data_IF_676218434783
#
_entry.id   IF_676218434783
#
_cell.length_a   1.000
_cell.length_b   1.000
_cell.length_c   1.000
_cell.angle_alpha   90.00
_cell.angle_beta   90.00
_cell.angle_gamma   90.00
#
_symmetry.space_group_name_H-M   'P 1'
#
loop_
_entity.id
_entity.type
_entity.pdbx_description
1 polymer ?
#
# COMPACT_ATOMS: atom_id res chain seq x y z
N UNK A 1 -52.53 -32.99 52.14
CA UNK A 1 -52.58 -32.70 50.77
C UNK A 1 -51.11 -33.02 50.32
N UNK A 2 -50.73 -33.64 49.24
CA UNK A 2 -49.17 -34.23 48.95
C UNK A 2 -48.26 -33.12 49.04
N UNK A 3 -47.34 -33.25 49.31
CA UNK A 3 -46.08 -32.15 48.98
C UNK A 3 -45.44 -31.50 47.53
N UNK A 4 -45.85 -32.64 46.59
CA UNK A 4 -45.51 -32.42 45.45
C UNK A 4 -46.36 -31.36 44.50
N UNK A 5 -47.81 -31.35 44.94
CA UNK A 5 -48.37 -30.25 44.57
C UNK A 5 -48.18 -28.61 45.32
N UNK A 6 -46.97 -28.42 46.28
CA UNK A 6 -46.57 -27.72 46.65
C UNK A 6 -44.43 -27.14 46.71
N UNK A 7 -44.74 -28.05 45.28
CA UNK A 7 -43.42 -28.27 45.08
C UNK A 7 -43.45 -27.44 43.37
N UNK A 8 -44.27 -27.95 42.47
CA UNK A 8 -44.37 -27.69 41.15
C UNK A 8 -44.66 -25.94 41.32
N UNK A 9 -44.57 -25.17 42.03
CA UNK A 9 -44.48 -23.67 41.79
C UNK A 9 -43.37 -22.77 42.07
N UNK A 10 -42.83 -23.61 43.13
CA UNK A 10 -41.12 -23.80 42.74
C UNK A 10 -40.25 -23.80 41.61
N UNK A 11 -40.78 -24.85 40.74
CA UNK A 11 -39.64 -25.84 40.24
C UNK A 11 -40.03 -24.71 39.06
N UNK A 12 -41.31 -24.89 38.68
CA UNK A 12 -41.48 -23.77 37.11
C UNK A 12 -40.94 -22.51 36.57
N UNK A 13 -40.78 -21.81 37.39
CA UNK A 13 -40.17 -20.40 37.46
C UNK A 13 -38.58 -20.52 37.08
N UNK A 14 -37.91 -21.28 38.09
CA UNK A 14 -36.66 -21.98 37.82
C UNK A 14 -36.19 -22.22 36.62
N UNK A 15 -37.15 -23.24 35.81
CA UNK A 15 -36.94 -23.70 34.59
C UNK A 15 -37.06 -22.36 33.19
N UNK A 16 -38.18 -21.19 33.71
CA UNK A 16 -37.94 -20.50 32.63
C UNK A 16 -36.58 -19.17 33.16
N UNK A 17 -36.23 -19.05 34.17
CA UNK A 17 -34.92 -18.48 34.09
C UNK A 17 -34.23 -18.88 33.50
N UNK A 18 -33.95 -20.46 33.42
CA UNK A 18 -32.46 -21.17 33.17
C UNK A 18 -32.84 -21.06 31.43
N UNK A 19 -34.01 -21.39 31.00
CA UNK A 19 -34.54 -20.83 29.29
C UNK A 19 -33.95 -19.51 29.04
N UNK A 20 -34.28 -18.67 29.72
CA UNK A 20 -34.06 -16.61 29.36
C UNK A 20 -33.08 -16.80 29.72
N UNK A 21 -31.88 -17.53 30.28
CA UNK A 21 -30.69 -17.13 30.50
C UNK A 21 -29.56 -17.72 29.44
N UNK A 22 -30.38 -18.95 28.87
CA UNK A 22 -29.44 -19.35 27.73
C UNK A 22 -29.97 -18.86 26.29
N UNK A 23 -31.06 -18.34 26.31
CA UNK A 23 -31.66 -17.61 25.17
C UNK A 23 -30.37 -16.37 24.74
N UNK A 24 -31.04 -15.45 26.10
CA UNK A 24 -29.93 -13.88 26.48
C UNK A 24 -28.29 -14.21 25.78
N UNK A 25 -27.58 -15.33 26.77
CA UNK A 25 -26.44 -15.83 26.43
C UNK A 25 -26.03 -15.69 24.51
N UNK A 26 -27.42 -16.42 23.62
CA UNK A 26 -26.72 -16.65 22.68
C UNK A 26 -27.06 -15.73 21.69
N UNK A 27 -27.93 -14.22 22.34
CA UNK A 27 -28.28 -13.43 21.28
C UNK A 27 -26.87 -12.33 21.72
N UNK A 28 -26.43 -12.59 23.16
CA UNK A 28 -25.21 -11.81 23.10
C UNK A 28 -24.26 -12.28 22.46
N UNK A 29 -23.76 -13.71 22.49
CA UNK A 29 -22.53 -13.95 21.35
C UNK A 29 -23.23 -14.19 20.22
N UNK A 30 -24.10 -13.99 19.66
CA UNK A 30 -24.42 -13.50 17.93
C UNK A 30 -24.08 -12.06 17.87
N UNK A 31 -24.16 -11.22 19.05
CA UNK A 31 -24.25 -9.81 18.45
C UNK A 31 -22.63 -9.59 18.42
N UNK A 32 -21.73 -9.99 19.64
CA UNK A 32 -20.29 -10.27 19.53
C UNK A 32 -19.84 -10.24 18.33
N UNK A 33 -20.23 -11.72 17.82
CA UNK A 33 -20.04 -12.45 16.62
C UNK A 33 -19.89 -11.59 15.45
N UNK A 34 -21.39 -10.74 15.34
CA UNK A 34 -21.39 -9.91 14.47
C UNK A 34 -20.20 -8.22 14.72
N UNK A 35 -20.65 -7.73 15.86
CA UNK A 35 -19.62 -6.61 15.77
C UNK A 35 -17.94 -6.84 15.23
N UNK A 36 -17.55 -8.17 15.52
CA UNK A 36 -16.12 -8.42 14.91
C UNK A 36 -16.31 -8.56 13.64
N UNK A 37 -17.56 -9.40 12.48
CA UNK A 37 -17.64 -9.26 11.61
C UNK A 37 -17.57 -7.98 10.89
N UNK A 38 -18.29 -6.95 11.46
CA UNK A 38 -18.14 -5.90 10.85
C UNK A 38 -16.89 -4.98 11.41
N UNK A 39 -16.44 -5.09 12.32
CA UNK A 39 -14.75 -4.99 12.62
C UNK A 39 -13.81 -5.30 10.92
N UNK A 40 -13.93 -6.45 10.72
CA UNK A 40 -13.03 -6.86 9.68
C UNK A 40 -13.41 -6.63 8.36
N UNK A 41 -14.80 -6.45 7.95
CA UNK A 41 -15.46 -5.86 6.76
C UNK A 41 -14.48 -4.18 6.46
N UNK A 42 -14.85 -3.47 7.76
CA UNK A 42 -14.36 -2.49 7.96
C UNK A 42 -12.95 -2.34 7.40
N UNK A 43 -12.17 -2.95 7.80
CA UNK A 43 -10.56 -3.42 8.01
C UNK A 43 -10.14 -3.63 6.09
N UNK A 44 -11.12 -4.55 5.94
CA UNK A 44 -11.05 -5.42 4.67
C UNK A 44 -10.91 -4.40 3.36
N UNK A 45 -12.24 -3.44 3.88
CA UNK A 45 -12.22 -2.11 2.91
C UNK A 45 -11.33 -1.12 3.19
N UNK A 46 -10.83 -0.52 4.28
CA UNK A 46 -9.49 0.38 3.84
C UNK A 46 -8.29 -0.21 3.31
N UNK A 47 -8.23 -1.41 3.52
CA UNK A 47 -6.89 -2.21 2.66
C UNK A 47 -7.19 -2.09 1.32
N UNK A 48 -9.02 -2.34 0.68
CA UNK A 48 -8.65 -2.38 -0.24
C UNK A 48 -8.61 -0.81 -1.04
N UNK A 49 -9.19 0.00 -0.41
CA UNK A 49 -8.82 1.69 -0.63
C UNK A 49 -7.22 2.10 -0.59
N UNK A 50 -7.01 1.12 -0.11
CA UNK A 50 -5.04 1.33 0.08
C UNK A 50 -4.08 1.29 -1.40
N UNK A 51 -5.19 -0.21 -1.51
CA UNK A 51 -4.58 -0.82 -2.72
C UNK A 51 -5.24 -0.46 -4.35
N UNK A 52 -6.56 0.64 -4.09
CA UNK A 52 -6.64 1.42 -5.35
C UNK A 52 -5.99 2.50 -5.38
N UNK A 53 -5.01 3.08 -4.00
CA UNK A 53 -4.39 4.87 -4.29
C UNK A 53 -3.30 3.97 -4.85
N UNK A 54 -2.30 2.85 -4.60
CA UNK A 54 -1.26 2.54 -4.84
C UNK A 54 -1.27 2.13 -6.51
N UNK A 55 -2.55 1.36 -6.58
CA UNK A 55 -2.88 1.32 -8.26
C UNK A 55 -2.48 2.67 -8.92
N UNK A 56 -3.66 3.36 -8.51
CA UNK A 56 -3.33 4.74 -9.24
C UNK A 56 -2.02 5.48 -9.32
N UNK A 57 -1.80 5.61 -8.59
CA UNK A 57 0.36 6.01 -8.50
C UNK A 57 1.02 5.44 -9.16
N UNK A 58 1.04 4.08 -9.22
CA UNK A 58 1.79 3.21 -10.26
C UNK A 58 1.35 3.40 -11.99
N UNK A 59 -0.28 3.67 -12.02
CA UNK A 59 -0.39 4.03 -13.33
C UNK A 59 0.05 5.40 -13.98
N UNK A 60 -0.06 6.78 -13.07
CA UNK A 60 0.41 7.21 -13.22
C UNK A 60 2.12 7.72 -13.46
N UNK A 61 2.52 7.03 -12.13
CA UNK A 61 4.60 6.39 -12.67
C UNK A 61 4.50 5.69 -14.06
N UNK A 62 3.63 4.85 -14.89
CA UNK A 62 4.16 4.51 -15.83
C UNK A 62 3.77 5.53 -16.89
N UNK A 63 2.86 6.51 -16.99
CA UNK A 63 2.41 7.21 -18.05
C UNK A 63 3.23 8.32 -18.36
N UNK A 64 4.17 8.46 -17.05
CA UNK A 64 5.12 9.73 -17.04
C UNK A 64 5.72 9.01 -17.63
N UNK A 65 7.01 7.75 -17.30
CA UNK A 65 8.14 6.77 -17.96
C UNK A 65 7.59 6.95 -19.12
N UNK A 66 6.55 5.96 -19.72
CA UNK A 66 6.06 5.90 -21.22
C UNK A 66 6.65 7.82 -21.94
N UNK A 67 5.82 8.61 -21.70
CA UNK A 67 6.02 10.20 -21.87
C UNK A 67 7.47 10.51 -22.57
N UNK A 68 7.97 9.99 -21.30
CA UNK A 68 10.01 10.44 -21.16
C UNK A 68 10.31 9.83 -22.57
N UNK A 69 9.81 8.41 -22.58
CA UNK A 69 10.37 7.11 -23.12
C UNK A 69 10.41 8.16 -24.48
N UNK A 70 9.12 8.72 -24.98
CA UNK A 70 8.59 8.71 -26.37
C UNK A 70 9.11 10.40 -27.01
N UNK A 71 9.16 11.46 -25.65
CA UNK A 71 10.02 12.46 -26.10
C UNK A 71 11.66 11.97 -26.18
N UNK A 72 12.42 11.23 -25.53
CA UNK A 72 13.83 10.97 -26.20
C UNK A 72 13.72 10.13 -27.59
N UNK A 73 13.09 9.05 -27.51
CA UNK A 73 13.18 9.12 -29.35
C UNK A 73 12.74 9.84 -30.14
N UNK A 74 11.80 10.61 -30.14
CA UNK A 74 11.78 12.16 -31.16
C UNK A 74 12.94 12.82 -30.91
N UNK A 75 13.44 12.90 -30.16
CA UNK A 75 14.49 14.12 -30.27
C UNK A 75 16.36 13.29 -30.77
N UNK A 76 16.18 12.21 -30.65
CA UNK A 76 17.20 11.18 -31.41
C UNK A 76 17.09 11.25 -32.38
N UNK A 77 15.50 10.66 -33.48
CA UNK A 77 15.40 10.25 -34.49
C UNK A 77 15.55 11.86 -35.12
N UNK A 78 15.56 12.79 -34.63
CA UNK A 78 15.05 14.15 -35.01
C UNK A 78 16.84 15.15 -35.04
N UNK A 79 17.71 14.20 -34.34
CA UNK A 79 19.15 14.65 -34.46
C UNK A 79 19.64 13.90 -35.94
N UNK A 80 18.92 12.40 -35.57
CA UNK A 80 19.60 11.70 -37.10
C UNK A 80 18.92 12.29 -38.25
N UNK A 81 18.47 12.56 -38.55
CA UNK A 81 17.44 13.56 -39.95
C UNK A 81 18.05 14.90 -40.03
N UNK A 82 18.27 15.66 -39.28
CA UNK A 82 19.31 16.47 -39.75
C UNK A 82 20.64 16.51 -39.57
N UNK A 83 21.19 15.31 -39.12
CA UNK A 83 22.47 15.07 -40.02
C UNK A 83 22.47 14.62 -41.37
N UNK A 84 21.53 13.60 -41.12
CA UNK A 84 21.28 13.03 -42.74
C UNK A 84 21.02 13.86 -43.99
N UNK A 85 20.71 15.00 -43.84
CA UNK A 85 20.10 16.29 -44.50
C UNK A 85 21.29 17.30 -44.62
N UNK A 86 22.42 17.77 -43.46
CA UNK A 86 23.32 18.02 -43.79
C UNK A 86 24.80 17.56 -44.24
N UNK A 87 24.78 16.63 -44.40
CA UNK A 87 25.54 15.47 -45.31
C UNK A 87 25.29 15.58 -46.75
N UNK A 88 24.15 15.38 -47.26
CA UNK A 88 23.47 15.20 -48.64
C UNK A 88 23.61 16.76 -49.40
N UNK A 89 23.54 17.77 -48.05
CA UNK A 89 23.59 18.96 -48.67
C UNK A 89 24.77 19.44 -48.95
N UNK A 90 25.95 19.34 -48.46
CA UNK A 90 27.75 18.90 -48.55
C UNK A 90 28.11 18.30 -49.76
N UNK A 91 27.84 17.11 -49.62
CA UNK A 91 27.56 16.55 -50.52
C UNK A 91 27.09 16.85 -52.21
N UNK A 92 26.09 17.84 -52.02
CA UNK A 92 25.66 18.68 -53.47
C UNK A 92 26.42 19.83 -53.80
N UNK A 93 26.85 20.52 -52.62
CA UNK A 93 27.24 21.81 -52.94
C UNK A 93 29.14 21.50 -53.46
N UNK A 94 29.77 20.04 -52.88
CA UNK A 94 30.87 19.93 -53.96
C UNK A 94 30.83 19.53 -55.32
N UNK A 95 29.91 18.36 -55.54
CA UNK A 95 29.79 18.03 -56.60
C UNK A 95 29.44 19.34 -57.77
N UNK A 96 28.36 20.40 -57.45
CA UNK A 96 28.63 21.83 -57.85
C UNK A 96 29.66 22.26 -58.33
N UNK A 97 30.66 22.66 -57.44
CA UNK A 97 31.72 23.28 -57.20
C UNK A 97 32.82 22.98 -58.34
N UNK A 98 33.27 21.55 -58.47
CA UNK A 98 33.78 21.01 -59.25
C UNK A 98 32.92 20.82 -60.79
N UNK A 99 31.84 20.51 -60.96
CA UNK A 99 31.20 21.43 -62.01
C UNK A 99 31.78 22.30 -62.59
N UNK A 100 31.94 23.45 -61.84
CA UNK A 100 31.99 25.18 -62.72
C UNK A 100 33.47 25.20 -62.65
N UNK A 101 34.42 24.65 -61.63
CA UNK A 101 35.67 24.51 -62.09
C UNK A 101 36.28 23.56 -63.44
N UNK A 102 35.40 23.05 -63.58
CA UNK A 102 35.68 22.19 -65.07
C UNK A 102 35.56 23.43 -65.98
N UNK A 103 34.06 23.75 -65.88
CA UNK A 103 34.00 24.63 -66.84
C UNK A 103 34.46 26.01 -67.05
N UNK A 104 35.27 26.21 -66.33
CA UNK A 104 36.09 28.33 -66.69
C UNK A 104 37.47 27.08 -66.94
N UNK A 105 37.75 25.98 -66.73
CA UNK A 105 39.37 25.75 -67.41
C UNK A 105 39.27 25.81 -68.93
N UNK A 106 37.92 24.86 -69.43
CA UNK A 106 37.88 24.86 -71.17
C UNK A 106 37.47 26.02 -71.48
N UNK A 107 36.70 27.29 -71.04
CA UNK A 107 36.82 28.31 -71.47
C UNK A 107 38.17 29.33 -71.72
N UNK A 108 38.91 29.00 -71.11
CA UNK A 108 40.11 29.68 -71.27
C UNK A 108 41.01 28.94 -72.27
N UNK A 109 41.27 27.69 -72.44
CA UNK A 109 41.91 26.88 -73.71
C UNK A 109 41.14 27.45 -74.86
N UNK A 110 40.01 27.77 -75.11
CA UNK A 110 39.66 27.98 -76.49
C UNK A 110 40.26 30.02 -76.74
N UNK A 111 39.92 30.67 -75.69
CA UNK A 111 40.52 31.79 -76.16
C UNK A 111 42.02 32.12 -76.30
N UNK A 112 42.88 31.49 -76.05
CA UNK A 112 44.93 31.14 -76.07
C UNK A 112 44.42 30.48 -77.84
N UNK A 113 43.94 29.70 -78.62
CA UNK A 113 44.06 29.26 -79.96
C UNK A 113 43.50 30.16 -80.87
N UNK A 114 42.50 31.19 -80.60
CA UNK A 114 42.20 32.49 -81.20
C UNK A 114 43.29 32.90 -81.95
N UNK A 115 44.17 33.64 -80.78
CA UNK A 115 45.07 34.80 -80.80
C UNK A 115 46.25 34.50 -81.86
N UNK A 116 46.55 33.19 -81.62
CA UNK A 116 47.87 32.91 -82.34
C UNK A 116 47.97 33.50 -84.11
N UNK A 117 46.45 32.56 -84.25
CA UNK A 117 46.15 33.01 -85.32
C UNK A 117 45.90 33.42 -86.68
N UNK A 118 45.86 34.99 -86.01
CA UNK A 118 45.79 36.70 -86.86
C UNK A 118 46.98 37.25 -86.99
N UNK A 119 47.61 36.60 -86.39
CA UNK A 119 49.12 37.43 -86.28
C UNK A 119 50.31 37.44 -87.68
N UNK A 120 49.70 36.09 -87.99
CA UNK A 120 51.24 35.84 -89.11
C UNK A 120 50.68 36.39 -90.68
N UNK A 121 49.50 37.08 -91.12
CA UNK A 121 49.31 37.13 -92.71
C UNK A 121 49.33 38.22 -92.91
N UNK A 122 49.94 39.68 -92.52
CA UNK A 122 49.96 40.99 -92.64
C UNK A 122 51.08 41.78 -93.34
N UNK A 123 52.43 41.10 -93.72
CA UNK A 123 54.27 41.33 -93.29
C UNK A 123 54.30 41.53 -94.84
N UNK A 124 53.90 41.01 -95.87
CA UNK A 124 54.88 40.52 -97.03
C UNK A 124 54.70 41.16 -98.64
N UNK A 125 53.92 41.95 -98.81
CA UNK A 125 53.82 42.33 -99.77
C UNK A 125 53.33 43.63 -100.36
N UNK A 126 54.29 44.59 -100.80
CA UNK A 126 54.58 46.04 -101.23
C UNK A 126 56.14 46.55 -102.08
N UNK A 127 55.57 47.22 -102.87
CA UNK A 127 57.08 47.53 -103.72
C UNK A 127 57.47 49.21 -104.04
N UNK A 128 58.46 49.89 -104.33
CA UNK A 128 59.20 50.88 -104.41
C UNK A 128 58.76 52.00 -104.91
N UNK A 129 58.04 52.24 -105.83
CA UNK A 129 57.71 53.86 -106.07
C UNK A 129 56.25 54.36 -105.67
N UNK A 130 55.79 52.98 -105.22
CA UNK A 130 54.35 53.47 -103.90
C UNK A 130 55.34 54.24 -102.74
N UNK A 131 56.32 53.37 -102.49
CA UNK A 131 57.07 53.91 -101.27
C UNK A 131 57.29 55.08 -100.74
N UNK A 132 57.49 56.33 -102.03
CA UNK A 132 57.32 57.85 -101.25
C UNK A 132 56.23 58.01 -100.66
N UNK A 133 55.21 58.06 -101.55
CA UNK A 133 53.37 58.59 -101.78
C UNK A 133 52.96 57.42 -99.91
N UNK A 134 53.68 56.26 -99.68
CA UNK A 134 53.23 55.62 -98.84
C UNK A 134 54.24 56.14 -97.99
N UNK A 135 55.45 56.93 -97.43
CA UNK A 135 56.37 57.09 -96.69
C UNK A 135 55.19 57.99 -96.42
N UNK A 136 55.21 59.11 -96.83
CA UNK A 136 54.39 60.27 -96.16
C UNK A 136 53.03 59.81 -95.45
N UNK A 137 52.62 58.79 -96.31
CA UNK A 137 51.12 58.17 -95.69
C UNK A 137 51.46 57.50 -94.84
N UNK A 138 52.50 57.08 -94.58
CA UNK A 138 52.94 56.10 -93.32
C UNK A 138 53.71 57.26 -92.05
N UNK A 139 53.76 58.09 -92.93
CA UNK A 139 53.99 59.50 -91.20
C UNK A 139 52.61 60.19 -90.97
N UNK A 140 51.91 60.63 -91.93
CA UNK A 140 50.57 61.16 -91.51
C UNK A 140 49.91 59.97 -90.76
N UNK A 141 49.96 58.81 -91.62
CA UNK A 141 49.82 57.67 -89.92
C UNK A 141 50.00 57.87 -88.89
N UNK A 142 51.40 57.84 -88.92
CA UNK A 142 52.24 57.37 -87.57
C UNK A 142 51.64 58.79 -86.61
N UNK A 143 51.48 60.11 -87.33
CA UNK A 143 51.01 60.79 -86.62
C UNK A 143 49.74 60.80 -86.04
N UNK A 144 48.70 60.77 -86.68
CA UNK A 144 47.61 59.92 -86.44
C UNK A 144 47.59 59.00 -85.26
N UNK A 145 48.11 57.89 -85.40
CA UNK A 145 48.32 56.89 -84.38
C UNK A 145 49.12 57.00 -83.16
N UNK A 146 49.97 58.52 -83.26
CA UNK A 146 50.50 58.97 -82.01
C UNK A 146 49.41 59.64 -81.45
N UNK A 147 48.75 60.71 -82.00
CA UNK A 147 47.85 61.34 -81.69
C UNK A 147 46.25 60.24 -80.91
N UNK A 148 46.25 59.65 -81.90
CA UNK A 148 45.39 58.28 -80.82
C UNK A 148 45.82 57.91 -80.11
N UNK A 149 46.94 57.26 -79.71
CA UNK A 149 47.60 56.90 -78.84
C UNK A 149 47.48 57.65 -77.18
N UNK A 150 48.35 59.00 -77.95
CA UNK A 150 48.18 59.98 -76.56
C UNK A 150 46.29 60.41 -76.21
N UNK A 151 45.23 60.21 -76.98
CA UNK A 151 44.31 60.58 -76.25
C UNK A 151 43.79 59.17 -75.85
N UNK A 152 44.48 58.13 -76.07
CA UNK A 152 43.85 56.63 -75.53
C UNK A 152 44.78 56.88 -74.04
N UNK A 153 45.73 57.09 -74.27
CA UNK A 153 46.60 57.36 -72.64
C UNK A 153 45.88 58.19 -71.83
N UNK A 154 45.43 59.22 -72.04
CA UNK A 154 44.32 60.18 -71.65
C UNK A 154 43.37 59.98 -71.08
N UNK A 155 42.13 59.16 -71.97
CA UNK A 155 41.21 58.36 -71.65
C UNK A 155 41.34 57.30 -70.62
N UNK A 156 42.58 56.35 -70.52
CA UNK A 156 43.04 55.34 -69.79
C UNK A 156 43.03 56.15 -68.20
N UNK A 157 43.72 56.86 -68.16
CA UNK A 157 44.12 57.89 -66.90
C UNK A 157 42.68 58.07 -66.43
N UNK A 158 42.22 58.79 -67.30
CA UNK A 158 40.87 59.55 -66.76
C UNK A 158 39.79 58.12 -66.05
N UNK A 159 40.06 57.12 -66.61
CA UNK A 159 39.21 56.03 -66.53
C UNK A 159 39.68 55.35 -65.14
N UNK A 160 41.02 55.10 -64.99
CA UNK A 160 41.59 54.83 -63.68
C UNK A 160 41.23 56.02 -62.58
N UNK A 161 41.39 57.19 -62.93
CA UNK A 161 40.50 58.24 -61.78
C UNK A 161 39.24 57.79 -61.20
N UNK A 162 38.33 57.83 -62.26
CA UNK A 162 37.34 57.39 -61.98
C UNK A 162 37.18 56.17 -61.13
N UNK A 163 37.69 54.82 -61.51
CA UNK A 163 37.42 54.22 -60.72
C UNK A 163 37.84 53.51 -59.41
N UNK A 164 38.84 54.90 -59.17
CA UNK A 164 39.55 55.12 -58.06
C UNK A 164 38.47 55.54 -57.00
N UNK A 165 38.23 57.08 -57.68
CA UNK A 165 36.90 57.41 -57.05
C UNK A 165 35.75 56.72 -56.47
N UNK A 166 35.38 55.91 -58.04
CA UNK A 166 34.08 55.09 -57.26
C UNK A 166 34.53 53.81 -56.42
N UNK A 167 35.89 53.13 -55.99
CA UNK A 167 36.12 52.24 -55.02
C UNK A 167 36.42 53.38 -53.94
N UNK A 168 37.14 54.42 -53.64
CA UNK A 168 37.13 54.90 -52.44
C UNK A 168 35.65 55.23 -51.92
N UNK A 169 33.95 55.82 -52.92
CA UNK A 169 33.39 55.74 -52.32
C UNK A 169 32.82 54.82 -51.43
N UNK A 170 33.01 53.33 -52.43
CA UNK A 170 32.41 51.93 -51.95
C UNK A 170 32.78 51.54 -50.29
N UNK A 171 34.46 51.35 -50.37
CA UNK A 171 35.46 51.60 -49.26
C UNK A 171 34.31 52.34 -47.98
N UNK A 172 34.26 53.43 -48.47
CA UNK A 172 33.66 54.51 -47.06
C UNK A 172 32.35 53.78 -46.96
N UNK A 173 31.11 53.31 -47.48
CA UNK A 173 29.67 53.14 -47.19
C UNK A 173 30.30 51.54 -46.66
N UNK A 174 31.41 50.56 -47.15
CA UNK A 174 31.56 49.56 -46.56
C UNK A 174 32.08 49.48 -44.89
N UNK A 175 32.80 50.53 -44.74
CA UNK A 175 33.40 50.93 -43.21
C UNK A 175 32.08 51.79 -42.47
N UNK A 176 31.22 52.05 -42.54
CA UNK A 176 29.88 52.32 -42.59
C UNK A 176 28.92 51.59 -42.35
N UNK A 177 28.94 50.54 -43.08
CA UNK A 177 28.17 49.25 -42.86
C UNK A 177 28.85 48.44 -41.46
N UNK A 178 30.06 48.49 -41.27
CA UNK A 178 30.74 47.44 -40.58
C UNK A 178 30.43 48.37 -39.10
N UNK A 179 31.08 49.91 -39.09
CA UNK A 179 30.44 50.58 -37.71
C UNK A 179 29.44 50.38 -37.30
N UNK A 180 28.26 49.91 -37.93
CA UNK A 180 26.59 49.51 -37.78
C UNK A 180 26.44 48.46 -37.40
N UNK A 181 27.48 47.35 -38.31
CA UNK A 181 27.00 46.33 -37.41
C UNK A 181 27.79 45.51 -36.12
N UNK A 182 28.88 46.34 -36.05
CA UNK A 182 29.67 46.05 -34.43
C UNK A 182 28.67 46.86 -33.38
N UNK A 183 27.86 48.13 -33.73
CA UNK A 183 26.80 48.93 -32.64
C UNK A 183 26.04 47.70 -32.28
N UNK A 184 25.08 47.01 -33.42
CA UNK A 184 23.98 46.48 -33.38
C UNK A 184 24.55 45.15 -32.06
N UNK A 185 26.02 44.62 -32.90
CA UNK A 185 26.20 43.78 -32.08
C UNK A 185 26.70 43.72 -30.57
N UNK A 186 27.07 45.10 -30.16
CA UNK A 186 27.16 45.57 -28.76
C UNK A 186 25.58 45.59 -27.94
N UNK A 187 25.19 46.19 -28.38
CA UNK A 187 23.48 46.57 -27.99
C UNK A 187 22.94 44.87 -27.94
N UNK A 188 23.14 43.42 -28.79
CA UNK A 188 22.56 42.77 -28.46
C UNK A 188 23.12 41.76 -27.47
N UNK A 189 24.28 42.26 -27.26
CA UNK A 189 25.52 41.51 -26.54
C UNK A 189 24.68 42.31 -24.74
N UNK A 190 24.89 43.46 -24.99
CA UNK A 190 24.31 44.31 -23.36
C UNK A 190 22.99 43.50 -23.20
N UNK A 191 22.25 43.41 -24.27
CA UNK A 191 20.55 42.93 -24.02
C UNK A 191 20.34 41.44 -23.19
N UNK A 192 21.37 40.81 -24.18
CA UNK A 192 21.55 38.87 -23.97
C UNK A 192 21.80 39.20 -22.83
N UNK A 193 23.09 39.85 -22.15
CA UNK A 193 23.34 39.86 -20.38
C UNK A 193 22.52 40.01 -19.75
N UNK A 194 21.59 41.10 -19.90
CA UNK A 194 20.83 41.42 -18.67
C UNK A 194 19.75 40.44 -18.51
N UNK A 195 19.47 39.90 -19.85
CA UNK A 195 18.43 38.71 -19.71
C UNK A 195 18.74 37.60 -19.44
N UNK A 196 20.32 37.49 -18.87
CA UNK A 196 20.83 35.91 -18.24
C UNK A 196 21.21 36.58 -16.97
N UNK A 197 21.54 37.76 -16.54
CA UNK A 197 21.51 38.38 -15.12
C UNK A 197 19.91 38.14 -14.63
N UNK A 198 18.91 38.44 -15.37
CA UNK A 198 17.88 38.56 -14.71
C UNK A 198 17.19 36.99 -14.39
N UNK A 199 17.69 36.33 -15.11
CA UNK A 199 17.26 34.67 -15.15
C UNK A 199 18.13 34.17 -14.22
N UNK A 200 19.22 34.70 -13.74
CA UNK A 200 20.17 33.87 -12.49
C UNK A 200 19.60 34.62 -11.31
N UNK A 201 19.04 35.92 -11.11
CA UNK A 201 18.48 35.99 -9.99
C UNK A 201 17.43 35.77 -9.41
N UNK A 202 15.96 35.54 -10.77
CA UNK A 202 15.21 34.32 -10.45
C UNK A 202 15.57 33.36 -10.01
N UNK A 203 16.41 32.69 -10.55
CA UNK A 203 16.90 31.15 -9.76
C UNK A 203 16.90 31.16 -8.47
N UNK A 204 17.98 32.11 -8.18
CA UNK A 204 18.58 32.16 -6.41
C UNK A 204 17.19 32.65 -6.03
N UNK A 205 16.56 33.03 -5.98
CA UNK A 205 15.22 33.49 -5.35
C UNK A 205 14.04 32.30 -5.08
N UNK A 206 14.12 32.00 -6.14
CA UNK A 206 13.16 30.43 -6.13
C UNK A 206 14.46 29.45 -5.26
N UNK A 207 15.78 29.12 -5.56
CA UNK A 207 16.30 28.14 -4.52
C UNK A 207 16.19 28.39 -3.29
N UNK A 208 16.31 29.84 -2.81
CA UNK A 208 16.12 30.75 -1.27
C UNK A 208 14.76 30.18 -1.06
N UNK A 209 13.44 30.30 -1.73
CA UNK A 209 12.19 29.70 -1.44
C UNK A 209 11.88 28.31 -1.12
N UNK A 210 12.62 27.48 -1.82
CA UNK A 210 12.64 25.89 -1.69
C UNK A 210 13.69 25.28 -0.14
N UNK A 211 14.50 26.47 0.12
CA UNK A 211 15.59 26.04 1.04
C UNK A 211 14.92 26.45 2.51
N UNK A 212 13.63 27.54 1.83
CA UNK A 212 13.18 28.21 3.20
C UNK A 212 11.94 27.17 3.96
N UNK A 213 11.24 26.49 2.26
CA UNK A 213 9.92 25.04 2.47
C UNK A 213 10.80 24.11 3.21
N UNK A 214 11.85 23.74 2.89
CA UNK A 214 12.61 22.42 3.38
C UNK A 214 13.06 22.75 5.12
N UNK A 215 13.45 24.15 5.48
CA UNK A 215 13.81 24.23 6.52
C UNK A 215 12.54 24.45 7.45
N UNK A 216 11.49 25.18 6.85
CA UNK A 216 10.08 25.18 7.63
C UNK A 216 9.71 23.56 7.58
N UNK A 217 9.69 22.52 6.95
CA UNK A 217 9.36 21.22 6.64
C UNK A 217 9.76 20.91 7.53
N UNK A 218 11.26 20.85 7.58
CA UNK A 218 12.01 20.47 8.39
C UNK A 218 12.09 20.72 10.21
N UNK A 219 11.56 21.99 10.42
CA UNK A 219 11.53 22.79 11.68
C UNK A 219 9.90 22.05 12.22
N UNK A 220 9.30 21.63 11.23
CA UNK A 220 7.37 21.31 11.60
C UNK A 220 7.84 19.57 12.17
N UNK A 221 9.09 18.84 11.16
CA UNK A 221 9.03 17.41 11.80
C UNK A 221 9.96 17.57 12.84
N UNK A 222 10.82 18.64 13.06
CA UNK A 222 11.94 18.49 14.11
C UNK A 222 10.28 19.06 15.22
N UNK A 223 9.41 19.57 15.42
CA UNK A 223 8.68 19.56 16.54
C UNK A 223 7.52 18.14 16.24
N UNK A 224 7.31 17.50 15.67
CA UNK A 224 6.47 16.32 15.97
C UNK A 224 7.71 15.30 15.58
N UNK A 225 7.98 14.81 17.21
CA UNK A 225 9.78 13.77 17.29
C UNK A 225 9.00 12.18 17.39
N UNK A 226 9.31 11.90 15.69
CA UNK A 226 8.98 10.48 15.60
C UNK A 226 9.27 9.82 16.91
N UNK A 227 9.92 10.13 17.95
CA UNK A 227 10.11 9.52 19.10
C UNK A 227 8.93 9.81 20.22
N UNK A 228 8.44 10.83 19.93
CA UNK A 228 7.36 11.24 20.77
C UNK A 228 5.90 10.49 20.32
N UNK A 229 5.85 10.31 19.61
CA UNK A 229 4.72 9.06 18.40
C UNK A 229 5.41 7.28 19.14
N UNK A 230 6.34 7.50 18.45
CA UNK A 230 6.73 5.95 19.47
C UNK A 230 6.73 5.27 21.09
N UNK A 231 6.84 6.48 21.90
CA UNK A 231 6.79 6.71 23.18
C UNK A 231 5.15 6.65 23.27
N UNK A 232 4.01 7.57 22.91
CA UNK A 232 2.47 7.24 22.58
C UNK A 232 2.27 6.22 22.69
N UNK A 233 2.65 5.46 21.44
CA UNK A 233 2.34 3.93 21.12
C UNK A 233 2.41 2.74 21.92
N UNK A 234 4.07 3.45 22.37
CA UNK A 234 4.30 1.93 23.42
C UNK A 234 3.61 2.31 24.93
N UNK A 235 3.21 3.59 25.20
CA UNK A 235 2.45 3.62 26.52
C UNK A 235 1.29 2.75 26.41
N UNK A 236 0.33 3.53 25.27
CA UNK A 236 -0.76 2.89 24.72
C UNK A 236 -0.90 0.86 25.07
N UNK A 237 0.50 0.33 24.47
CA UNK A 237 0.36 -0.97 24.59
C UNK A 237 0.77 -1.76 25.98
N UNK A 238 1.47 -0.76 26.96
CA UNK A 238 1.86 -1.00 28.08
C UNK A 238 0.35 -0.76 28.91
N UNK A 239 0.36 -0.03 28.69
CA UNK A 239 -1.72 0.51 29.22
C UNK A 239 -2.95 -0.69 28.82
N UNK A 240 -3.05 -1.66 27.68
CA UNK A 240 -3.46 -2.61 27.16
C UNK A 240 -3.15 -3.82 27.99
N UNK A 241 -1.57 -4.05 28.41
CA UNK A 241 -1.51 -4.93 28.74
C UNK A 241 -1.23 -4.90 30.43
N UNK A 242 -1.08 -4.17 30.83
CA UNK A 242 -2.22 -4.30 32.45
C UNK A 242 -3.29 -4.33 32.31
N UNK A 243 -4.35 -3.73 31.72
CA UNK A 243 -6.04 -4.31 31.84
C UNK A 243 -6.11 -5.69 31.17
N UNK A 244 -5.59 -5.96 30.81
CA UNK A 244 -5.32 -7.43 30.00
C UNK A 244 -5.45 -8.45 31.23
N UNK A 245 -3.79 -7.86 31.91
CA UNK A 245 -3.41 -8.74 33.68
C UNK A 245 -4.65 -8.78 34.82
N UNK A 246 -5.04 -6.95 34.91
CA UNK A 246 -6.29 -6.94 35.56
C UNK A 246 -7.22 -7.88 35.24
N UNK A 247 -7.84 -8.20 34.40
CA UNK A 247 -9.05 -8.91 33.84
C UNK A 247 -8.87 -10.69 33.90
N UNK A 248 -7.63 -11.33 33.90
CA UNK A 248 -7.39 -12.35 34.27
C UNK A 248 -7.22 -12.56 35.86
N UNK A 249 -6.62 -11.85 36.42
CA UNK A 249 -6.93 -11.70 37.92
C UNK A 249 -8.27 -11.42 38.44
N UNK A 250 -8.75 -10.89 37.75
CA UNK A 250 -10.28 -10.80 38.34
C UNK A 250 -11.26 -11.98 37.60
N UNK A 251 -11.09 -12.39 36.95
CA UNK A 251 -11.82 -13.49 36.62
C UNK A 251 -10.90 -14.98 37.53
N UNK A 252 -9.91 -15.01 38.10
CA UNK A 252 -9.50 -15.99 38.60
C UNK A 252 -10.12 -16.06 39.69
N UNK A 253 -9.89 -14.42 40.28
CA UNK A 253 -10.80 -14.11 41.60
C UNK A 253 -12.54 -14.57 41.78
N UNK A 254 -12.91 -14.46 40.68
CA UNK A 254 -14.69 -14.96 40.57
C UNK A 254 -14.59 -16.41 40.35
N UNK A 255 -13.54 -16.54 40.16
CA UNK A 255 -13.43 -18.58 39.66
C UNK A 255 -13.00 -19.12 41.46
N UNK A 256 -11.96 -18.80 41.76
CA UNK A 256 -12.00 -19.39 43.42
C UNK A 256 -13.38 -18.74 44.05
N UNK A 257 -14.01 -17.64 44.47
CA UNK A 257 -14.96 -17.08 44.80
C UNK A 257 -16.36 -18.23 44.70
N UNK A 258 -16.38 -18.63 43.04
CA UNK A 258 -17.59 -19.71 42.85
C UNK A 258 -17.01 -21.17 43.23
N UNK A 259 -15.93 -21.29 43.03
CA UNK A 259 -15.55 -22.94 44.27
C UNK A 259 -15.76 -22.75 45.42
N UNK A 260 -15.30 -21.84 46.49
CA UNK A 260 -15.98 -21.50 48.04
C UNK A 260 -17.30 -22.08 47.90
N UNK A 261 -17.69 -21.21 46.84
CA UNK A 261 -19.61 -21.24 47.06
C UNK A 261 -20.13 -22.70 46.99
N UNK A 262 -19.77 -23.34 45.92
CA UNK A 262 -19.90 -24.65 45.98
C UNK A 262 -19.70 -25.60 46.18
N UNK A 263 -18.42 -25.45 47.12
CA UNK A 263 -17.86 -26.52 48.00
C UNK A 263 -18.32 -26.68 49.20
N UNK A 264 -18.89 -24.87 49.71
CA UNK A 264 -20.08 -25.00 50.40
C UNK A 264 -21.22 -25.05 50.85
N UNK A 265 -22.38 -25.49 49.37
CA UNK A 265 -23.23 -26.34 49.39
C UNK A 265 -23.39 -27.60 49.18
N UNK A 266 -21.99 -28.31 48.67
CA UNK A 266 -21.55 -29.71 48.53
C UNK A 266 -21.54 -29.84 49.87
N UNK A 267 -21.04 -29.62 50.83
CA UNK A 267 -20.88 -30.16 52.12
C UNK A 267 -22.05 -29.94 53.30
N UNK A 268 -22.56 -28.71 52.73
CA UNK A 268 -24.29 -28.40 53.66
C UNK A 268 -25.16 -29.97 52.90
N UNK A 269 -24.99 -30.30 51.50
CA UNK A 269 -25.86 -30.90 51.11
C UNK A 269 -25.67 -32.76 51.68
N UNK A 270 -24.06 -32.79 51.87
CA UNK A 270 -24.07 -34.23 52.46
C UNK A 270 -24.18 -34.39 54.15
N UNK A 271 -23.82 -33.23 54.85
CA UNK A 271 -24.24 -33.46 56.04
C UNK A 271 -25.86 -33.32 56.22
N UNK A 272 -26.69 -32.93 55.73
CA UNK A 272 -28.33 -33.61 55.14
C UNK A 272 -28.74 -34.67 54.62
N UNK A 273 -27.69 -35.20 54.08
CA UNK A 273 -27.74 -36.43 53.65
C UNK A 273 -27.40 -37.37 54.88
N UNK A 274 -26.58 -37.65 55.33
CA UNK A 274 -25.85 -37.86 56.52
C UNK A 274 -26.69 -37.66 57.58
N UNK A 275 -27.64 -36.99 57.61
CA UNK A 275 -28.34 -36.36 59.03
C UNK A 275 -30.00 -37.57 58.54
N UNK A 276 -30.15 -37.44 57.34
CA UNK A 276 -31.56 -38.23 56.74
C UNK A 276 -31.18 -39.72 57.03
N UNK A 277 -30.28 -40.43 56.12
CA UNK A 277 -29.55 -41.63 56.23
C UNK A 277 -29.66 -42.08 57.76
N UNK A 278 -28.90 -41.82 58.85
CA UNK A 278 -29.06 -41.95 60.30
C UNK A 278 -30.60 -41.98 60.90
N UNK A 279 -31.57 -41.04 60.46
CA UNK A 279 -33.03 -41.36 61.03
C UNK A 279 -33.74 -42.25 60.17
N UNK A 280 -33.24 -42.73 59.02
CA UNK A 280 -33.53 -44.00 58.34
C UNK A 280 -33.16 -45.05 58.86
N UNK A 281 -32.04 -44.98 59.45
CA UNK A 281 -31.22 -46.13 59.84
C UNK A 281 -31.72 -46.42 61.48
N UNK A 282 -32.46 -45.48 62.23
CA UNK A 282 -33.09 -45.62 63.53
C UNK A 282 -34.71 -46.14 63.49
N UNK A 283 -35.31 -45.33 62.20
CA UNK A 283 -36.86 -45.91 61.96
C UNK A 283 -36.77 -47.22 61.85
N UNK A 284 -35.07 -47.97 60.98
CA UNK A 284 -35.68 -49.65 60.80
C UNK A 284 -35.40 -50.03 61.81
N UNK A 285 -34.38 -49.56 62.38
CA UNK A 285 -34.44 -50.26 64.58
C UNK A 285 -35.51 -50.20 64.94
N UNK A 286 -36.32 -49.34 65.45
CA UNK A 286 -37.46 -48.90 65.83
C UNK A 286 -38.98 -50.13 65.38
N UNK A 287 -39.13 -50.17 63.75
CA UNK A 287 -39.19 -50.77 62.96
C UNK A 287 -39.15 -52.56 63.73
N UNK A 288 -38.01 -52.80 63.72
CA UNK A 288 -37.76 -54.14 63.95
C UNK A 288 -37.86 -54.72 65.29
N UNK A 289 -37.44 -53.37 66.63
CA UNK A 289 -38.12 -53.68 67.78
C UNK A 289 -39.66 -54.09 67.82
N UNK A 290 -40.40 -52.74 67.11
CA UNK A 290 -41.78 -52.85 66.74
C UNK A 290 -42.27 -54.49 66.93
N UNK A 291 -41.87 -54.40 65.63
CA UNK A 291 -42.52 -55.93 65.02
C UNK A 291 -41.87 -57.07 66.11
N UNK A 292 -41.20 -57.19 66.82
CA UNK A 292 -40.79 -58.30 67.60
C UNK A 292 -41.54 -58.60 69.08
N UNK A 293 -42.10 -57.01 68.98
CA UNK A 293 -43.15 -56.73 70.65
C UNK A 293 -44.90 -57.09 70.17
N UNK A 294 -44.72 -57.19 68.93
CA UNK A 294 -46.07 -57.84 68.28
C UNK A 294 -47.03 -58.90 68.18
N UNK A 295 -47.55 -59.51 69.39
CA UNK A 295 -47.53 -60.63 69.40
C UNK A 295 -48.60 -61.27 68.49
N UNK A 296 -49.44 -59.69 67.99
CA UNK A 296 -50.96 -60.43 66.78
C UNK A 296 -50.18 -60.51 65.78
N UNK A 297 -49.10 -60.52 65.24
CA UNK A 297 -48.67 -60.64 64.06
C UNK A 297 -48.53 -62.37 63.56
N UNK A 298 -48.63 -62.40 62.22
CA UNK A 298 -48.76 -64.46 61.93
C UNK A 298 -46.93 -64.09 62.32
N UNK A 299 -46.62 -65.69 62.45
CA UNK A 299 -44.43 -65.28 62.54
C UNK A 299 -44.48 -65.80 61.03
N UNK A 300 -44.87 -65.97 59.97
CA UNK A 300 -45.02 -66.23 58.46
C UNK A 300 -44.25 -64.37 57.95
N UNK A 301 -45.77 -63.64 58.47
CA UNK A 301 -46.00 -62.37 57.95
C UNK A 301 -44.62 -61.70 59.15
N UNK A 302 -44.22 -61.53 60.34
CA UNK A 302 -43.03 -61.48 60.56
C UNK A 302 -41.71 -61.31 59.80
N UNK A 303 -41.73 -62.67 59.31
CA UNK A 303 -40.39 -63.34 58.59
C UNK A 303 -40.13 -62.13 57.58
N UNK A 304 -41.06 -62.46 56.85
CA UNK A 304 -41.23 -61.68 55.42
C UNK A 304 -40.83 -60.20 55.58
N UNK A 305 -41.52 -59.62 56.50
CA UNK A 305 -41.20 -58.06 56.90
C UNK A 305 -40.30 -57.92 57.52
N UNK A 306 -39.51 -58.77 58.13
CA UNK A 306 -37.91 -59.31 58.75
C UNK A 306 -37.07 -59.20 57.65
N UNK A 307 -37.18 -59.73 56.60
CA UNK A 307 -36.72 -59.98 55.11
C UNK A 307 -36.29 -58.57 54.40
N UNK A 308 -37.86 -57.93 54.23
CA UNK A 308 -37.87 -56.64 53.43
C UNK A 308 -37.01 -55.25 54.74
N UNK A 309 -36.77 -55.38 55.41
CA UNK A 309 -36.50 -54.24 56.22
C UNK A 309 -34.63 -54.21 56.36
N UNK A 310 -34.25 -56.09 56.19
CA UNK A 310 -32.99 -56.23 56.11
C UNK A 310 -32.75 -55.76 54.34
N UNK A 311 -33.31 -56.08 53.70
CA UNK A 311 -33.02 -55.32 52.19
C UNK A 311 -33.25 -54.12 52.05
N UNK A 312 -33.79 -53.26 52.54
CA UNK A 312 -33.98 -52.25 52.16
C UNK A 312 -32.31 -51.64 53.23
N UNK A 313 -32.68 -51.81 54.40
CA UNK A 313 -30.76 -51.45 55.43
C UNK A 313 -29.54 -51.83 54.06
N UNK A 314 -29.79 -52.85 53.20
CA UNK A 314 -28.47 -53.60 52.65
C UNK A 314 -28.24 -52.20 51.42
N UNK A 315 -30.06 -52.14 51.04
CA UNK A 315 -29.59 -50.86 50.03
C UNK A 315 -29.21 -49.46 50.33
N UNK A 316 -29.69 -48.77 51.34
CA UNK A 316 -29.65 -47.83 52.12
C UNK A 316 -27.31 -47.74 52.16
N UNK A 317 -27.11 -48.83 52.54
CA UNK A 317 -25.58 -48.73 52.94
C UNK A 317 -24.80 -48.71 51.42
N UNK A 318 -25.30 -49.71 50.57
CA UNK A 318 -24.71 -49.45 48.99
C UNK A 318 -25.32 -47.64 48.60
N UNK A 319 -25.77 -47.35 48.91
CA UNK A 319 -26.47 -46.02 48.74
C UNK A 319 -25.62 -44.68 49.41
N UNK A 320 -25.44 -45.34 50.38
CA UNK A 320 -23.98 -44.51 51.31
C UNK A 320 -22.41 -45.03 50.94
N UNK A 321 -22.55 -45.85 50.76
CA UNK A 321 -21.07 -45.70 50.11
C UNK A 321 -20.84 -45.89 48.83
N UNK A 322 -21.81 -45.34 47.78
CA UNK A 322 -21.63 -44.81 46.59
C UNK A 322 -22.08 -43.10 46.87
N UNK A 323 -22.23 -42.28 47.66
CA UNK A 323 -22.55 -40.96 47.58
C UNK A 323 -21.15 -40.78 48.03
N UNK A 324 -21.02 -41.22 49.02
CA UNK A 324 -19.61 -40.82 49.80
C UNK A 324 -18.35 -41.43 48.85
N UNK A 325 -18.23 -41.95 48.00
CA UNK A 325 -16.81 -42.12 46.72
C UNK A 325 -17.43 -41.00 45.96
N UNK A 326 -18.44 -40.43 45.51
CA UNK A 326 -18.63 -39.19 44.84
C UNK A 326 -18.09 -37.85 45.52
N UNK A 327 -18.86 -37.61 46.72
CA UNK A 327 -18.56 -36.67 47.64
C UNK A 327 -17.05 -36.77 47.59
N UNK A 328 -15.76 -37.63 47.86
CA UNK A 328 -14.90 -38.06 48.55
C UNK A 328 -13.77 -37.50 47.32
N UNK A 329 -14.73 -37.75 45.72
CA UNK A 329 -13.70 -37.56 44.93
C UNK A 329 -13.79 -35.81 44.04
N UNK A 330 -15.49 -35.17 44.62
CA UNK A 330 -15.63 -33.97 44.30
C UNK A 330 -14.67 -32.70 45.60
N UNK A 331 -14.71 -33.33 46.53
CA UNK A 331 -14.03 -32.70 47.81
C UNK A 331 -12.59 -32.35 47.52
N UNK A 332 -11.67 -33.53 47.09
CA UNK A 332 -10.80 -33.77 46.53
C UNK A 332 -9.90 -33.10 45.27
N UNK A 333 -10.98 -33.23 44.02
CA UNK A 333 -10.45 -32.66 42.93
C UNK A 333 -12.16 -31.68 43.00
N UNK A 334 -12.54 -30.63 42.63
CA UNK A 334 -13.63 -29.79 42.22
C UNK A 334 -14.06 -29.73 40.75
N UNK A 335 -12.88 -29.85 40.47
CA UNK A 335 -12.76 -29.41 38.14
C UNK A 335 -12.33 -30.80 37.58
N UNK A 336 -12.03 -32.35 38.27
CA UNK A 336 -12.42 -33.28 37.32
C UNK A 336 -13.79 -33.62 37.12
N UNK A 337 -14.16 -34.19 35.88
CA UNK A 337 -15.31 -34.10 35.13
C UNK A 337 -15.48 -35.51 36.07
N UNK A 338 -16.70 -35.93 36.99
CA UNK A 338 -16.84 -37.14 37.33
C UNK A 338 -17.37 -38.21 36.31
N UNK A 339 -16.62 -39.78 36.48
CA UNK A 339 -16.79 -40.46 35.79
C UNK A 339 -18.60 -40.43 35.67
N UNK A 340 -19.44 -40.23 34.39
CA UNK A 340 -20.69 -40.11 33.81
C UNK A 340 -21.29 -41.68 35.01
N UNK A 341 -20.71 -42.99 34.44
CA UNK A 341 -21.03 -44.28 35.45
C UNK A 341 -21.30 -44.08 36.70
N UNK A 342 -20.42 -43.22 37.25
CA UNK A 342 -20.66 -43.34 38.97
C UNK A 342 -22.05 -42.25 39.05
N UNK A 343 -21.98 -41.28 38.45
CA UNK A 343 -23.24 -40.40 38.64
C UNK A 343 -24.58 -41.19 38.28
N UNK A 344 -24.56 -41.92 37.24
CA UNK A 344 -25.48 -42.53 36.89
C UNK A 344 -25.98 -43.92 38.00
N UNK A 345 -25.31 -44.55 38.55
CA UNK A 345 -25.20 -45.42 39.64
C UNK A 345 -25.58 -45.24 40.91
N UNK A 346 -25.08 -43.55 41.21
CA UNK A 346 -25.72 -43.07 42.30
C UNK A 346 -27.63 -43.00 42.28
N UNK A 347 -27.39 -41.93 40.83
CA UNK A 347 -28.98 -42.23 40.37
C UNK A 347 -30.27 -42.92 40.54
N UNK A 348 -29.47 -44.40 39.87
CA UNK A 348 -29.95 -45.39 40.28
C UNK A 348 -30.21 -46.01 41.41
N UNK A 349 -29.40 -45.64 42.02
CA UNK A 349 -29.69 -46.68 43.81
C UNK A 349 -30.66 -45.61 44.28
N UNK A 350 -30.26 -44.00 44.43
CA UNK A 350 -31.59 -43.42 44.94
C UNK A 350 -33.21 -43.59 44.14
N UNK A 351 -33.15 -43.67 43.01
CA UNK A 351 -34.43 -44.17 42.47
C UNK A 351 -35.00 -45.22 42.86
N UNK A 352 -34.15 -46.70 43.32
CA UNK A 352 -34.39 -47.99 43.52
C UNK A 352 -34.41 -47.58 45.18
N UNK A 353 -34.26 -47.26 45.62
CA UNK A 353 -34.08 -46.70 47.80
C UNK A 353 -35.44 -46.44 47.66
N UNK A 354 -35.82 -44.91 46.60
CA UNK A 354 -36.96 -44.28 46.83
C UNK A 354 -38.03 -44.93 46.55
N UNK A 355 -38.21 -46.17 45.62
CA UNK A 355 -39.35 -47.02 45.00
C UNK A 355 -39.63 -48.24 46.28
N UNK A 356 -38.60 -48.57 46.50
CA UNK A 356 -38.56 -49.29 48.47
C UNK A 356 -38.93 -48.69 48.83
N UNK A 357 -38.78 -46.95 49.81
CA UNK A 357 -39.70 -46.92 50.64
C UNK A 357 -40.86 -46.60 50.13
N UNK A 358 -41.03 -46.09 49.08
CA UNK A 358 -42.76 -45.67 48.53
C UNK A 358 -43.48 -47.62 48.65
N UNK A 359 -42.92 -48.32 48.74
CA UNK A 359 -43.50 -49.97 48.21
C UNK A 359 -43.46 -50.85 49.61
N UNK A 360 -42.96 -49.45 50.85
CA UNK A 360 -43.08 -50.39 51.84
C UNK A 360 -44.68 -50.73 52.31
N UNK A 361 -45.10 -52.16 52.75
CA UNK A 361 -46.58 -52.09 52.95
C UNK A 361 -47.01 -51.46 54.33
N UNK A 362 -47.18 -50.65 54.21
CA UNK A 362 -47.82 -49.29 55.13
C UNK A 362 -48.62 -48.68 54.98
N UNK A 363 -49.23 -49.15 53.61
CA UNK A 363 -50.96 -48.59 53.29
C UNK A 363 -51.81 -49.62 53.27
N UNK A 364 -51.34 -50.88 53.19
CA UNK A 364 -52.33 -52.06 52.88
C UNK A 364 -52.87 -52.51 54.41
N UNK A 365 -52.25 -52.10 55.38
CA UNK A 365 -53.04 -52.26 56.63
C UNK A 365 -53.99 -51.57 57.11
N UNK A 366 -54.70 -50.67 56.37
CA UNK A 366 -56.13 -50.11 56.13
C UNK A 366 -57.47 -51.10 55.65
N UNK A 367 -56.88 -52.19 55.99
CA UNK A 367 -58.16 -53.45 55.59
C UNK A 367 -58.07 -54.61 56.66
N UNK A 368 -57.02 -54.38 57.69
CA UNK A 368 -57.37 -55.72 59.25
C UNK A 368 -57.27 -55.17 60.04
N UNK A 369 -58.58 -53.76 59.99
CA UNK A 369 -58.79 -53.33 61.70
C UNK A 369 -60.63 -52.84 61.46
#
# INVERSE_FOLDING_TARGET
MPAWTAALPLVLPLLSEVVKCVGDKRVENAEKRREILEAEAKKMQTNLDSYRRLHEQIVKEKEEVVSKHKETEMQTASKEERERMRLAYREQIKTREDALNKARLEARREREAERVSQGLVLLNSLPLFSQKAFVIRQREMAIYERNLHDCMLKQEKHHVEVIRLLLEKHSAKVEQLQERIVEQQKEHGVVVQGMHEQRLEDEKTNRGREAALIVAHYEEIRHVSLADDIHAVRTNFSLVERKHAQLIEDIRTAIDNSQEINTGLVKRTMSDLDTSLAQLSSAEDSLLSALDKASSVPLTARKEIREFIKALATRRQEYSECARLVSGDLIRRPNDVLPVKVVEEVERLFAQLSADVKNIPMLELKQIL
#
